data_IF_520615878728
#
_entry.id   IF_520615878728
#
_cell.length_a   1.000
_cell.length_b   1.000
_cell.length_c   1.000
_cell.angle_alpha   90.00
_cell.angle_beta   90.00
_cell.angle_gamma   90.00
#
_symmetry.space_group_name_H-M   'P 1'
#
loop_
_entity.id
_entity.type
_entity.pdbx_description
1 polymer ?
#
# COMPACT_ATOMS: atom_id res chain seq x y z
N UNK A 1 -1.87 -2.73 25.33
CA UNK A 1 -0.78 -3.40 24.72
C UNK A 1 -2.05 -3.10 23.14
N UNK A 2 -1.16 -2.10 22.15
CA UNK A 2 -2.01 -2.23 21.10
C UNK A 2 -1.72 -3.33 20.34
N UNK A 3 -2.83 -3.57 19.19
CA UNK A 3 -2.57 -5.09 18.81
C UNK A 3 -2.21 -5.18 17.67
N UNK A 4 -1.49 -5.50 17.21
CA UNK A 4 0.16 -5.68 16.63
C UNK A 4 -0.31 -6.89 15.42
N UNK A 5 -1.55 -7.75 15.45
CA UNK A 5 -2.29 -8.81 14.70
C UNK A 5 -2.86 -8.63 13.47
N UNK A 6 -2.09 -8.12 12.19
CA UNK A 6 -3.09 -8.09 11.27
C UNK A 6 -3.33 -9.81 10.73
N UNK A 7 -3.42 -10.55 11.33
CA UNK A 7 -3.99 -12.29 11.18
C UNK A 7 -5.88 -12.17 11.02
N UNK A 8 -6.29 -12.50 10.13
CA UNK A 8 -7.82 -12.45 9.78
C UNK A 8 -7.86 -14.26 9.80
N UNK A 9 -8.90 -14.79 10.22
CA UNK A 9 -9.59 -16.11 10.23
C UNK A 9 -10.43 -16.34 9.25
N UNK A 10 -10.37 -16.82 7.98
CA UNK A 10 -11.32 -17.07 7.09
C UNK A 10 -11.78 -18.67 6.67
N UNK A 11 -11.60 -19.57 7.69
CA UNK A 11 -11.85 -20.55 7.49
C UNK A 11 -13.38 -21.31 7.09
N UNK A 12 -14.43 -19.85 7.29
CA UNK A 12 -15.89 -19.79 7.25
C UNK A 12 -15.99 -19.37 5.60
N UNK A 13 -14.99 -19.31 5.19
CA UNK A 13 -15.22 -18.09 3.80
C UNK A 13 -14.87 -19.67 2.96
N UNK A 14 -13.96 -20.07 3.32
CA UNK A 14 -13.42 -20.94 2.45
C UNK A 14 -14.65 -22.64 2.27
N UNK A 15 -15.55 -22.32 2.76
CA UNK A 15 -16.40 -23.51 2.60
C UNK A 15 -17.11 -23.13 1.22
N UNK A 16 -17.30 -22.39 1.02
CA UNK A 16 -18.11 -21.94 -0.53
C UNK A 16 -18.02 -20.38 -0.79
N UNK A 17 -18.33 -20.74 -2.50
CA UNK A 17 -17.62 -19.32 -3.13
C UNK A 17 -18.93 -18.56 -3.59
N UNK A 18 -17.89 -17.33 -3.07
CA UNK A 18 -19.30 -16.20 -3.55
C UNK A 18 -19.44 -15.13 -1.93
N UNK A 19 -19.00 -15.85 -0.91
CA UNK A 19 -19.22 -15.53 0.65
C UNK A 19 -18.58 -14.16 0.70
N UNK A 20 -18.85 -12.86 1.25
CA UNK A 20 -18.14 -11.78 1.34
C UNK A 20 -18.60 -11.83 3.00
N UNK A 21 -17.54 -11.07 3.60
CA UNK A 21 -17.07 -10.59 4.80
C UNK A 21 -16.32 -9.24 4.88
N UNK A 22 -16.87 -8.45 5.66
CA UNK A 22 -16.37 -7.21 5.75
C UNK A 22 -15.31 -6.68 7.61
N UNK A 23 -14.28 -6.25 7.26
CA UNK A 23 -13.65 -5.83 8.95
C UNK A 23 -12.91 -4.35 8.31
N UNK A 24 -13.63 -3.38 9.59
CA UNK A 24 -13.04 -2.47 9.78
C UNK A 24 -12.19 -2.10 11.37
N UNK A 25 -11.14 -1.58 11.13
CA UNK A 25 -9.70 -1.62 12.13
C UNK A 25 -9.49 -0.42 12.49
N UNK A 26 -8.99 0.24 13.80
CA UNK A 26 -8.37 1.25 13.97
C UNK A 26 -7.47 1.53 14.86
N UNK A 27 -6.38 1.97 14.76
CA UNK A 27 -5.03 2.16 15.46
C UNK A 27 -4.32 1.09 15.33
N UNK A 28 -4.16 0.58 14.29
CA UNK A 28 -3.25 -0.46 14.36
C UNK A 28 -1.90 -0.61 14.36
N UNK A 29 -0.86 -0.87 14.93
CA UNK A 29 0.52 -0.81 14.99
C UNK A 29 1.26 -1.54 14.55
N UNK A 30 2.98 -1.50 13.23
CA UNK A 30 3.64 -2.67 12.85
C UNK A 30 4.68 -1.93 13.57
N UNK A 31 6.02 -3.14 13.32
CA UNK A 31 7.20 -2.73 13.12
C UNK A 31 7.82 -2.37 12.26
N UNK A 32 7.49 -2.78 10.89
CA UNK A 32 7.46 -2.78 9.57
C UNK A 32 6.96 -1.21 8.67
N UNK A 33 6.76 -0.36 9.36
CA UNK A 33 6.23 1.04 9.41
C UNK A 33 7.47 2.19 10.53
N UNK A 34 8.15 1.97 10.73
CA UNK A 34 9.29 2.88 11.55
C UNK A 34 8.56 3.98 12.02
N UNK A 35 8.50 4.91 11.22
CA UNK A 35 7.70 6.19 11.14
C UNK A 35 6.48 6.35 11.09
N UNK A 36 5.75 5.35 11.70
CA UNK A 36 4.44 5.46 11.66
C UNK A 36 4.04 5.95 12.88
N UNK A 37 2.59 7.21 12.89
CA UNK A 37 2.79 7.96 14.03
C UNK A 37 2.40 6.89 14.99
N UNK A 38 1.55 7.81 16.04
CA UNK A 38 0.71 7.18 17.33
C UNK A 38 -0.36 7.13 17.09
N UNK A 39 -1.03 7.29 15.68
CA UNK A 39 -2.27 7.29 15.62
C UNK A 39 -2.76 5.70 15.38
N UNK A 40 -1.68 5.37 14.28
CA UNK A 40 -1.53 3.70 13.99
C UNK A 40 -2.25 4.06 12.24
N UNK A 41 -2.74 3.17 12.01
CA UNK A 41 -3.02 2.32 10.69
C UNK A 41 -5.03 2.39 10.90
N UNK A 42 -5.49 2.90 9.91
CA UNK A 42 -7.21 2.52 10.16
C UNK A 42 -7.49 1.88 8.76
N UNK A 43 -8.63 1.09 8.78
CA UNK A 43 -9.55 1.52 7.43
C UNK A 43 -10.15 -0.20 7.20
N UNK A 44 -10.59 -0.53 6.26
CA UNK A 44 -11.54 -1.93 5.76
C UNK A 44 -10.80 -2.74 4.87
N UNK A 45 -11.47 -3.67 5.28
CA UNK A 45 -10.93 -5.27 4.63
C UNK A 45 -11.93 -5.73 4.22
N UNK A 46 -12.38 -5.94 2.75
CA UNK A 46 -13.48 -6.73 2.67
C UNK A 46 -12.94 -8.05 2.01
N UNK A 47 -13.06 -9.23 2.40
CA UNK A 47 -12.65 -10.37 2.58
C UNK A 47 -13.63 -11.01 1.28
N UNK A 48 -13.66 -11.31 0.21
CA UNK A 48 -14.34 -12.24 -0.70
C UNK A 48 -13.54 -14.15 -1.54
N UNK A 49 -14.68 -14.72 -1.12
CA UNK A 49 -14.63 -16.10 -1.53
C UNK A 49 -14.60 -16.20 -2.82
N UNK A 50 -13.92 -16.64 -3.73
CA UNK A 50 -13.74 -17.15 -4.95
C UNK A 50 -14.18 -18.97 -5.36
N UNK A 51 -13.54 -19.14 -4.32
CA UNK A 51 -13.88 -21.09 -3.99
C UNK A 51 -13.35 -21.79 -2.80
N UNK A 52 -13.00 -23.04 -2.87
CA UNK A 52 -12.36 -23.60 -1.77
C UNK A 52 -10.83 -23.37 -1.16
N UNK A 53 -10.10 -22.47 -2.13
CA UNK A 53 -8.83 -22.65 -2.26
C UNK A 53 -8.28 -21.31 -2.07
N UNK A 54 -8.88 -19.98 -2.18
CA UNK A 54 -8.90 -18.54 -2.73
C UNK A 54 -9.85 -17.57 -2.33
N UNK A 55 -9.39 -16.73 -2.05
CA UNK A 55 -9.63 -15.39 -1.78
C UNK A 55 -9.36 -13.99 -2.47
N UNK A 56 -10.13 -13.53 -2.34
CA UNK A 56 -10.00 -11.73 -3.37
C UNK A 56 -9.73 -10.60 -1.75
N UNK A 57 -9.09 -10.45 -0.95
CA UNK A 57 -8.74 -9.45 -0.26
C UNK A 57 -8.63 -7.73 -0.90
N UNK A 58 -10.09 -6.89 -0.37
CA UNK A 58 -9.53 -5.58 -0.99
C UNK A 58 -9.53 -5.16 0.42
N UNK A 59 -8.31 -3.95 0.15
CA UNK A 59 -7.99 -3.21 1.03
C UNK A 59 -8.77 -1.84 0.81
N UNK A 60 -9.85 -1.07 1.46
CA UNK A 60 -10.64 0.46 1.17
C UNK A 60 -10.28 1.21 2.23
N UNK A 61 -10.34 2.38 1.94
CA UNK A 61 -9.89 3.49 2.40
C UNK A 61 -8.96 3.74 3.93
N UNK A 62 -7.44 2.76 3.72
CA UNK A 62 -6.20 2.67 4.62
C UNK A 62 -6.14 4.06 4.59
N UNK A 63 -5.89 4.16 5.96
CA UNK A 63 -5.17 5.62 6.15
C UNK A 63 -4.49 5.73 7.31
N UNK A 64 -2.99 6.24 7.77
CA UNK A 64 -2.38 6.74 8.72
C UNK A 64 -1.53 7.76 8.39
N UNK A 65 -0.92 8.56 9.18
CA UNK A 65 -0.05 9.27 9.27
C UNK A 65 1.79 9.20 9.54
N UNK A 66 2.77 9.38 8.53
CA UNK A 66 3.96 8.78 9.00
C UNK A 66 4.87 10.59 9.04
N UNK A 67 5.91 10.22 10.01
CA UNK A 67 6.75 11.23 10.64
C UNK A 67 8.01 11.12 9.40
N UNK A 68 8.16 12.60 8.35
CA UNK A 68 8.95 12.21 7.28
C UNK A 68 9.78 13.38 7.58
N UNK A 69 10.93 13.72 7.25
CA UNK A 69 11.91 14.52 6.87
C UNK A 69 12.23 15.55 5.00
N UNK A 70 11.48 16.04 5.50
CA UNK A 70 12.19 17.21 3.90
C UNK A 70 13.44 16.88 3.18
N UNK A 71 13.41 16.41 1.90
CA UNK A 71 14.83 16.41 1.41
C UNK A 71 15.22 17.52 0.74
N UNK A 72 14.51 18.54 0.78
CA UNK A 72 15.21 19.89 0.63
C UNK A 72 15.73 20.61 1.56
N UNK A 73 15.24 20.79 2.58
CA UNK A 73 15.62 21.84 3.73
C UNK A 73 15.45 20.84 5.08
N UNK A 74 15.36 19.71 5.10
CA UNK A 74 15.94 18.83 6.29
C UNK A 74 14.97 18.55 7.78
N UNK A 75 13.96 19.69 7.37
CA UNK A 75 12.57 20.06 8.54
C UNK A 75 12.18 18.86 8.11
N UNK A 76 11.51 18.13 10.00
CA UNK A 76 10.76 17.16 10.45
C UNK A 76 9.02 17.78 9.97
N UNK A 77 8.50 16.60 9.63
CA UNK A 77 6.98 17.29 9.01
C UNK A 77 6.10 15.76 8.90
N UNK A 78 4.86 15.79 9.16
CA UNK A 78 3.74 14.62 9.07
C UNK A 78 3.58 14.72 7.71
N UNK A 79 3.49 13.50 7.00
CA UNK A 79 2.19 13.15 5.79
C UNK A 79 1.18 12.13 5.91
N UNK A 80 0.24 12.65 5.93
CA UNK A 80 -0.98 12.01 6.06
C UNK A 80 -0.95 10.83 4.58
N UNK A 81 -1.01 9.84 4.45
CA UNK A 81 -1.43 8.88 3.68
C UNK A 81 -2.62 8.47 3.49
N UNK A 82 -3.25 8.18 2.24
CA UNK A 82 -4.74 7.50 2.18
C UNK A 82 -4.47 6.42 1.10
N UNK A 83 -4.93 5.24 1.34
CA UNK A 83 -5.02 3.76 -0.30
C UNK A 83 -6.27 3.94 -0.08
N UNK A 84 -6.89 4.74 -1.22
CA UNK A 84 -8.91 4.42 -1.52
C UNK A 84 -8.82 2.94 -1.75
N UNK A 85 -8.09 2.52 -2.34
CA UNK A 85 -8.50 0.62 -3.00
C UNK A 85 -7.33 0.14 -3.09
N UNK A 86 -6.99 -0.87 -2.74
CA UNK A 86 -5.98 -2.16 -3.08
C UNK A 86 -5.99 -3.55 -3.00
N UNK A 87 -5.91 -4.26 -3.91
CA UNK A 87 -6.46 -5.59 -4.01
C UNK A 87 -4.87 -6.40 -4.24
N UNK A 88 -5.63 -7.92 -3.58
CA UNK A 88 -4.69 -8.81 -3.60
C UNK A 88 -5.45 -10.36 -3.82
N UNK A 89 -5.10 -11.17 -3.70
CA UNK A 89 -5.24 -12.33 -4.20
C UNK A 89 -4.36 -13.49 -2.83
N UNK A 90 -5.71 -14.19 -2.38
CA UNK A 90 -5.05 -15.11 -1.43
C UNK A 90 -5.30 -16.92 -1.86
N UNK A 91 -4.09 -17.70 -1.71
CA UNK A 91 -4.28 -18.92 -2.01
C UNK A 91 -3.63 -19.51 -0.98
N UNK A 92 -4.54 -21.44 -1.10
CA UNK A 92 -4.20 -21.96 -0.04
C UNK A 92 -3.12 -22.71 -0.12
N UNK A 93 -2.06 -22.81 -1.14
CA UNK A 93 -0.89 -23.39 -0.98
C UNK A 93 0.48 -22.60 -1.84
N UNK A 94 1.23 -22.32 -1.64
CA UNK A 94 2.31 -22.25 -2.13
C UNK A 94 3.15 -22.51 -3.82
N UNK A 95 2.32 -24.09 -4.11
CA UNK A 95 2.22 -24.63 -5.24
C UNK A 95 1.63 -23.92 -6.51
N UNK A 96 0.16 -23.58 -5.89
CA UNK A 96 -0.72 -22.74 -6.50
C UNK A 96 -0.28 -21.62 -6.41
N UNK A 97 0.04 -20.21 -5.98
CA UNK A 97 1.05 -19.23 -5.86
C UNK A 97 2.41 -19.66 -6.85
N UNK A 98 2.71 -20.88 -6.69
CA UNK A 98 4.04 -20.22 -7.59
C UNK A 98 3.18 -20.26 -9.54
N UNK A 99 2.28 -20.97 -9.32
CA UNK A 99 1.67 -21.48 -10.65
C UNK A 99 1.01 -20.42 -11.20
N UNK A 100 -0.14 -20.10 -10.19
CA UNK A 100 -0.41 -18.35 -10.53
C UNK A 100 0.54 -17.20 -10.85
N UNK A 101 1.45 -16.87 -10.24
CA UNK A 101 2.29 -15.93 -10.36
C UNK A 101 3.51 -15.83 -11.17
N UNK A 102 3.28 -16.65 -11.73
CA UNK A 102 4.47 -16.83 -13.61
C UNK A 102 3.49 -16.02 -14.33
N UNK A 103 2.40 -16.09 -14.28
CA UNK A 103 1.06 -15.78 -15.30
C UNK A 103 0.51 -14.20 -14.34
N UNK A 104 0.77 -13.64 -13.28
CA UNK A 104 0.27 -12.63 -12.41
C UNK A 104 0.99 -11.33 -12.30
N UNK A 105 1.05 -10.47 -12.83
CA UNK A 105 1.55 -9.11 -12.30
C UNK A 105 1.34 -8.25 -11.18
N UNK A 106 0.05 -9.24 -10.36
CA UNK A 106 -0.23 -9.20 -9.06
C UNK A 106 0.37 -10.13 -8.11
N UNK A 107 0.74 -9.69 -6.63
CA UNK A 107 1.50 -10.30 -5.87
C UNK A 107 0.56 -11.05 -5.27
N UNK A 108 0.82 -12.62 -5.27
CA UNK A 108 -0.25 -13.60 -4.41
C UNK A 108 -0.21 -13.50 -3.02
N UNK A 109 -0.94 -14.01 -2.57
CA UNK A 109 -0.67 -14.31 -0.89
C UNK A 109 -1.12 -15.93 -0.43
N UNK A 110 -0.73 -15.98 0.63
CA UNK A 110 -0.69 -17.45 1.32
C UNK A 110 -1.84 -17.69 2.13
N UNK A 111 -2.70 -18.70 2.12
CA UNK A 111 -3.68 -18.67 3.20
C UNK A 111 -2.81 -19.78 3.76
N UNK A 112 -2.53 -20.10 5.41
CA UNK A 112 -2.31 -20.85 5.57
C UNK A 112 -2.85 -21.70 6.42
N UNK A 113 -3.07 -22.65 5.58
CA UNK A 113 -3.89 -23.61 5.83
C UNK A 113 -3.93 -24.57 6.68
N UNK A 114 -2.99 -24.78 7.54
CA UNK A 114 -3.72 -25.06 9.21
C UNK A 114 -4.08 -24.85 10.34
N UNK A 115 -4.60 -23.43 10.04
CA UNK A 115 -5.57 -22.95 10.82
C UNK A 115 -6.31 -22.11 10.07
N UNK A 116 -6.70 -21.96 8.84
CA UNK A 116 -7.50 -20.93 8.42
C UNK A 116 -7.41 -19.72 8.69
N UNK A 117 -5.98 -18.87 8.87
CA UNK A 117 -5.61 -17.82 8.47
C UNK A 117 -4.72 -17.04 7.14
N UNK A 118 -5.13 -15.95 7.47
CA UNK A 118 -4.23 -15.33 6.04
C UNK A 118 -3.70 -13.95 6.95
N UNK A 119 -2.70 -13.36 6.69
CA UNK A 119 -1.70 -12.22 7.59
C UNK A 119 -1.94 -11.29 6.29
N UNK A 120 -2.47 -10.31 6.43
CA UNK A 120 -2.41 -8.94 5.34
C UNK A 120 -1.65 -8.08 6.13
N UNK A 121 -0.55 -8.32 6.94
CA UNK A 121 0.50 -6.58 7.23
C UNK A 121 1.06 -6.61 5.67
N UNK A 122 1.82 -7.31 5.26
CA UNK A 122 3.01 -7.36 4.33
C UNK A 122 1.75 -6.31 3.35
N UNK A 123 0.66 -6.67 3.33
CA UNK A 123 -0.50 -6.46 1.96
C UNK A 123 -0.88 -4.99 2.52
N UNK A 124 -0.88 -4.57 3.51
CA UNK A 124 -1.11 -2.94 3.93
C UNK A 124 0.02 -1.86 3.95
N UNK A 125 1.66 -2.50 4.12
CA UNK A 125 2.86 -2.15 4.35
C UNK A 125 2.92 -1.87 2.86
N UNK A 126 2.35 -2.94 1.78
CA UNK A 126 2.78 -2.71 -0.12
C UNK A 126 1.92 -1.64 -0.33
N UNK A 127 0.89 -1.43 -0.08
CA UNK A 127 -0.67 -0.42 -0.54
C UNK A 127 0.33 0.73 0.35
N UNK A 128 0.61 1.43 1.58
CA UNK A 128 0.54 2.23 1.78
C UNK A 128 2.50 2.62 1.09
N UNK A 129 3.62 1.86 0.82
CA UNK A 129 4.13 2.20 0.43
C UNK A 129 4.08 2.42 -1.30
N UNK A 130 3.48 2.04 -1.79
CA UNK A 130 2.70 2.55 -2.93
C UNK A 130 2.53 3.93 -3.34
N UNK A 131 2.10 4.61 -2.02
CA UNK A 131 1.98 5.55 -2.27
C UNK A 131 2.83 6.90 -1.59
N UNK A 132 4.21 6.39 -1.65
CA UNK A 132 5.74 6.91 -1.10
C UNK A 132 5.79 7.93 -2.43
N UNK A 133 6.16 9.53 -2.39
CA UNK A 133 6.80 9.86 -3.55
C UNK A 133 7.95 10.00 -3.68
N UNK A 134 8.60 10.20 -5.23
CA UNK A 134 9.75 10.11 -5.79
C UNK A 134 10.79 10.67 -4.89
N UNK A 135 10.45 12.29 -4.01
CA UNK A 135 10.68 13.22 -3.32
C UNK A 135 10.32 13.80 -2.26
N UNK A 136 10.43 13.43 -0.79
CA UNK A 136 9.68 13.93 0.34
C UNK A 136 10.48 15.62 0.75
N UNK A 137 8.96 16.37 0.15
CA UNK A 137 8.75 17.97 0.55
C UNK A 137 8.07 17.71 1.50
N UNK A 138 8.38 18.67 2.34
CA UNK A 138 7.39 19.29 3.04
C UNK A 138 6.40 20.69 2.67
N UNK A 139 5.47 21.22 3.32
CA UNK A 139 4.48 22.12 2.67
C UNK A 139 4.67 22.93 1.89
N UNK A 140 5.77 23.62 3.11
CA UNK A 140 6.51 24.87 2.38
C UNK A 140 7.46 24.97 0.99
N UNK A 141 7.71 23.62 0.91
CA UNK A 141 8.81 23.58 -0.08
C UNK A 141 7.77 23.26 -1.34
N UNK A 142 6.72 21.92 -1.17
CA UNK A 142 5.82 21.75 -2.60
C UNK A 142 5.20 23.41 -2.62
N UNK A 143 5.07 24.21 -1.79
CA UNK A 143 4.51 25.35 -2.67
C UNK A 143 5.50 26.44 -3.05
N UNK A 144 6.67 26.20 -2.77
CA UNK A 144 7.84 26.80 -3.79
C UNK A 144 8.12 26.15 -5.18
N UNK A 145 7.39 25.04 -5.30
CA UNK A 145 8.04 24.75 -6.41
C UNK A 145 6.85 24.81 -7.10
N UNK A 146 5.59 24.62 -6.47
CA UNK A 146 4.37 25.11 -7.63
C UNK A 146 4.57 26.83 -7.98
N UNK A 147 5.55 27.48 -7.44
CA UNK A 147 5.16 29.12 -7.59
C UNK A 147 6.04 28.69 -9.08
N UNK A 148 7.72 27.46 -8.85
CA UNK A 148 8.39 27.92 -10.49
C UNK A 148 7.80 27.34 -11.63
N UNK A 149 6.55 26.36 -11.29
CA UNK A 149 5.80 25.91 -12.52
C UNK A 149 5.26 26.41 -13.25
N UNK A 150 4.51 26.62 -11.96
CA UNK A 150 3.76 28.27 -12.84
C UNK A 150 4.20 29.65 -13.53
N UNK A 151 5.56 30.20 -13.16
CA UNK A 151 5.84 31.32 -13.23
C UNK A 151 6.96 30.32 -14.72
N UNK A 152 6.93 29.54 -15.08
CA UNK A 152 7.78 28.66 -16.53
C UNK A 152 6.88 28.43 -17.93
N UNK A 153 5.25 29.67 -17.39
CA UNK A 153 4.69 29.58 -18.40
C UNK A 153 5.24 30.13 -19.76
N UNK A 154 6.25 30.23 -19.72
CA UNK A 154 7.20 30.89 -21.11
C UNK A 154 7.04 30.40 -22.16
N UNK A 155 6.64 30.56 -23.55
CA UNK A 155 6.61 30.78 -24.93
C UNK A 155 7.06 29.44 -25.17
N UNK A 156 6.16 28.54 -26.32
CA UNK A 156 6.41 27.87 -27.01
C UNK A 156 7.54 28.40 -28.36
N UNK A 157 8.43 27.58 -28.45
CA UNK A 157 9.92 27.68 -29.67
C UNK A 157 10.44 26.62 -29.55
N UNK A 158 10.27 25.87 -30.42
CA UNK A 158 11.12 24.57 -31.23
C UNK A 158 12.47 25.37 -31.17
N UNK A 159 13.56 24.74 -30.96
CA UNK A 159 15.32 24.60 -31.70
C UNK A 159 16.14 24.09 -31.22
N UNK A 160 16.56 22.28 -30.69
CA UNK A 160 17.74 21.83 -31.29
C UNK A 160 19.00 21.73 -30.05
N UNK A 161 19.28 20.68 -29.69
CA UNK A 161 20.63 20.22 -29.54
C UNK A 161 21.79 20.59 -28.61
N UNK A 162 22.45 20.25 -27.54
CA UNK A 162 22.90 18.54 -27.58
C UNK A 162 23.47 17.99 -26.68
N UNK A 163 23.12 16.75 -25.99
CA UNK A 163 24.13 15.98 -25.19
C UNK A 163 24.86 14.97 -25.53
N UNK A 164 26.16 15.47 -25.25
CA UNK A 164 27.25 14.60 -26.07
C UNK A 164 27.58 13.88 -24.78
N UNK A 165 26.77 12.25 -24.57
CA UNK A 165 27.98 11.42 -23.85
C UNK A 165 29.87 10.59 -24.44
N UNK A 166 30.09 10.97 -23.24
CA UNK A 166 31.56 10.19 -23.19
C UNK A 166 31.63 8.88 -23.32
N UNK A 167 32.35 8.00 -23.63
CA UNK A 167 32.30 6.64 -23.56
C UNK A 167 33.83 6.37 -22.40
#
# INVERSE_FOLDING_TARGET
MKDKNFIIKVGDLLKEGGKVDTLTFEEKTTSALPNLNKEGISGTIVLRSLNQDSLYVNLENISCTLEETCDRCGVHYTRKVVVPEYVSRFVISEKIKQEEQETSEEEIFVINARDESIDVELMIIQAIKFQDPFVSHCEKCEKELEKISDEEEIEEGISSGNVIFHK
#
